data_IF_369593178196
#
_entry.id   IF_369593178196
#
_cell.length_a   1.000
_cell.length_b   1.000
_cell.length_c   1.000
_cell.angle_alpha   90.00
_cell.angle_beta   90.00
_cell.angle_gamma   90.00
#
_symmetry.space_group_name_H-M   'P 1'
#
loop_
_entity.id
_entity.type
_entity.pdbx_description
1 polymer ?
#
# COMPACT_ATOMS: atom_id res chain seq x y z
N UNK A 1 22.47 17.97 -6.34
CA UNK A 1 20.35 17.74 -5.51
C UNK A 1 20.29 16.72 -5.36
N UNK A 2 19.91 15.83 -4.05
CA UNK A 2 20.13 14.85 -3.26
C UNK A 2 18.37 14.33 -4.01
N UNK A 3 18.67 13.17 -4.73
CA UNK A 3 17.60 11.91 -5.51
C UNK A 3 17.08 12.17 -4.02
N UNK A 4 15.90 12.55 -4.56
CA UNK A 4 14.40 11.86 -3.26
C UNK A 4 13.91 10.91 -3.85
N UNK A 5 14.10 9.62 -2.93
CA UNK A 5 13.10 8.60 -3.03
C UNK A 5 12.47 8.33 -3.79
N UNK A 6 11.72 7.69 -4.80
CA UNK A 6 10.32 8.13 -4.96
C UNK A 6 9.68 6.87 -4.98
N UNK A 7 10.00 6.05 -4.11
CA UNK A 7 9.17 4.59 -3.36
C UNK A 7 9.20 3.59 -4.48
N UNK A 8 9.97 3.62 -5.39
CA UNK A 8 9.53 2.49 -6.46
C UNK A 8 11.71 1.73 -6.62
N UNK A 9 12.02 0.96 -5.91
CA UNK A 9 13.08 0.15 -5.56
C UNK A 9 13.93 0.41 -6.92
N UNK A 10 13.35 -0.28 -7.95
CA UNK A 10 13.88 -0.21 -9.50
C UNK A 10 14.30 0.92 -9.93
N UNK A 11 14.15 2.37 -8.73
CA UNK A 11 14.52 4.07 -9.52
C UNK A 11 16.00 4.19 -8.82
N UNK A 12 15.94 2.90 -7.56
CA UNK A 12 17.11 3.51 -6.82
C UNK A 12 18.58 2.90 -7.69
N UNK A 13 19.55 4.42 -7.66
CA UNK A 13 21.28 4.11 -8.24
C UNK A 13 21.79 2.92 -8.03
N UNK A 14 22.37 1.68 -8.45
CA UNK A 14 22.74 0.82 -8.31
C UNK A 14 22.32 0.05 -7.96
N UNK A 15 20.76 -0.22 -7.61
CA UNK A 15 19.98 -1.41 -7.74
C UNK A 15 19.70 -2.46 -8.51
N UNK A 16 19.80 -3.75 -8.06
CA UNK A 16 19.87 -4.88 -8.29
C UNK A 16 18.78 -6.11 -8.10
N UNK A 17 17.54 -5.64 -8.91
CA UNK A 17 15.97 -6.49 -8.92
C UNK A 17 16.40 -7.50 -9.39
N UNK A 18 17.26 -8.21 -10.32
CA UNK A 18 16.83 -9.64 -10.86
C UNK A 18 18.12 -9.79 -11.83
N UNK A 19 18.67 -10.97 -12.07
CA UNK A 19 19.33 -11.77 -12.54
C UNK A 19 18.73 -13.13 -13.30
N UNK A 20 18.79 -13.23 -14.54
CA UNK A 20 18.22 -14.19 -15.34
C UNK A 20 19.79 -14.36 -15.78
N UNK A 21 19.81 -15.89 -15.66
CA UNK A 21 21.02 -16.88 -16.06
C UNK A 21 21.42 -17.86 -14.42
N UNK A 22 22.72 -18.44 -14.80
CA UNK A 22 23.53 -19.02 -13.78
C UNK A 22 23.99 -18.18 -12.83
N UNK A 23 24.47 -19.48 -11.49
CA UNK A 23 25.01 -18.26 -10.13
C UNK A 23 26.61 -17.91 -11.04
N UNK A 24 26.97 -18.42 -11.79
CA UNK A 24 28.39 -17.40 -12.26
C UNK A 24 27.85 -16.86 -13.24
N UNK A 25 27.22 -15.89 -13.90
CA UNK A 25 27.21 -15.31 -14.54
C UNK A 25 26.57 -14.30 -13.82
N UNK A 26 25.58 -14.40 -12.89
CA UNK A 26 25.18 -13.72 -11.24
C UNK A 26 26.90 -12.82 -11.19
N UNK A 27 27.17 -14.08 -10.35
CA UNK A 27 28.57 -13.65 -9.63
C UNK A 27 29.81 -12.58 -11.11
N UNK A 28 29.78 -12.87 -12.10
CA UNK A 28 30.45 -11.87 -13.65
C UNK A 28 29.55 -10.82 -13.38
N UNK A 29 28.34 -10.65 -13.49
CA UNK A 29 27.80 -9.70 -13.58
C UNK A 29 27.50 -8.47 -12.20
N UNK A 30 27.25 -9.49 -11.94
CA UNK A 30 27.37 -8.73 -9.95
C UNK A 30 28.85 -7.94 -9.98
N UNK A 31 29.93 -8.66 -10.12
CA UNK A 31 31.64 -7.82 -10.13
C UNK A 31 31.49 -6.93 -11.16
N UNK A 32 30.86 -6.86 -12.17
CA UNK A 32 31.22 -5.73 -13.23
C UNK A 32 29.85 -4.50 -12.91
N UNK A 33 28.84 -4.43 -12.03
CA UNK A 33 28.00 -3.39 -11.34
C UNK A 33 27.31 -3.59 -12.88
N UNK A 34 27.10 -4.58 -13.84
CA UNK A 34 26.62 -5.22 -14.72
C UNK A 34 25.00 -5.69 -14.71
N UNK A 35 24.25 -5.92 -13.33
CA UNK A 35 23.31 -7.01 -13.59
C UNK A 35 22.09 -5.86 -13.86
N UNK A 36 21.64 -6.11 -15.23
CA UNK A 36 21.05 -5.16 -16.42
C UNK A 36 19.35 -5.28 -15.60
N UNK A 37 18.75 -4.35 -15.45
CA UNK A 37 17.25 -4.14 -15.04
C UNK A 37 16.61 -5.06 -16.07
N UNK A 38 16.61 -6.12 -15.51
CA UNK A 38 15.53 -7.46 -16.50
C UNK A 38 14.15 -6.49 -16.33
N UNK A 39 13.63 -6.30 -17.53
CA UNK A 39 11.75 -6.04 -17.28
C UNK A 39 11.35 -7.38 -17.24
N UNK A 40 10.89 -7.69 -15.71
CA UNK A 40 10.06 -8.68 -15.90
C UNK A 40 8.63 -8.87 -17.01
N UNK A 41 9.00 -8.97 -17.85
CA UNK A 41 8.18 -9.19 -19.63
C UNK A 41 6.82 -10.11 -18.81
N UNK A 42 6.97 -11.10 -17.75
CA UNK A 42 6.37 -12.36 -16.62
C UNK A 42 6.66 -12.02 -15.74
N UNK A 43 5.93 -12.15 -14.37
CA UNK A 43 5.88 -12.23 -12.98
C UNK A 43 4.56 -12.45 -13.04
N UNK A 44 4.09 -13.98 -12.78
CA UNK A 44 2.95 -14.23 -12.01
C UNK A 44 3.46 -14.76 -10.01
N UNK A 45 2.40 -14.58 -9.52
CA UNK A 45 2.84 -15.16 -8.21
C UNK A 45 3.70 -13.96 -6.97
N UNK A 46 3.78 -12.73 -7.43
CA UNK A 46 3.94 -11.71 -6.15
C UNK A 46 2.95 -10.80 -6.18
N UNK A 47 2.92 -10.58 -4.27
CA UNK A 47 2.25 -9.53 -3.65
C UNK A 47 2.12 -7.82 -4.56
N UNK A 48 0.93 -7.30 -4.71
CA UNK A 48 1.33 -6.35 -5.23
C UNK A 48 1.79 -4.84 -4.16
N UNK A 49 1.85 -4.01 -4.45
CA UNK A 49 2.61 -2.74 -3.46
C UNK A 49 1.13 -2.42 -2.48
N UNK A 50 -0.28 -2.24 -2.67
CA UNK A 50 -1.50 -2.04 -2.15
C UNK A 50 -1.18 -2.97 -0.77
N UNK A 51 -1.18 -4.27 -1.14
CA UNK A 51 -1.62 -5.51 0.01
C UNK A 51 -0.44 -5.39 0.95
N UNK A 52 1.14 -4.85 0.40
CA UNK A 52 2.40 -5.30 1.33
C UNK A 52 2.25 -3.51 2.47
N UNK A 53 1.97 -2.62 1.50
CA UNK A 53 1.83 -1.59 1.78
C UNK A 53 0.56 -1.61 3.30
N UNK A 54 -0.60 -2.24 3.15
CA UNK A 54 -1.57 -2.40 4.15
C UNK A 54 -0.86 -3.22 5.38
N UNK A 55 0.11 -4.73 5.18
CA UNK A 55 0.43 -5.22 5.87
C UNK A 55 1.42 -4.53 6.65
N UNK A 56 2.34 -4.11 5.94
CA UNK A 56 3.39 -3.31 6.90
C UNK A 56 2.47 -2.14 8.15
N UNK A 57 1.66 -1.84 7.51
CA UNK A 57 0.78 -0.65 8.84
C UNK A 57 -0.29 -1.47 9.38
N UNK A 58 -0.52 -2.32 9.34
CA UNK A 58 -1.88 -3.60 9.91
C UNK A 58 -1.45 -3.25 11.32
N UNK A 59 -0.54 -3.60 11.95
CA UNK A 59 0.16 -4.01 12.85
C UNK A 59 0.33 -2.63 14.33
N UNK A 60 -0.40 -1.31 13.67
CA UNK A 60 -0.98 -0.35 14.65
C UNK A 60 -2.69 -0.53 14.91
N UNK A 61 -2.97 -0.83 16.31
CA UNK A 61 -4.11 -0.69 16.75
C UNK A 61 -5.45 0.01 16.70
N UNK A 62 -4.71 0.78 16.99
CA UNK A 62 -5.79 1.94 16.92
C UNK A 62 -6.54 2.67 15.39
N UNK A 63 -5.80 2.15 14.28
CA UNK A 63 -6.36 2.44 12.93
C UNK A 63 -7.07 1.69 12.44
N UNK A 64 -7.72 2.36 11.36
CA UNK A 64 -8.71 2.19 9.93
C UNK A 64 -7.66 2.10 8.86
N UNK A 65 -7.87 1.14 7.85
CA UNK A 65 -7.00 0.83 6.96
C UNK A 65 -7.91 1.30 5.53
N UNK A 66 -8.46 2.07 4.98
CA UNK A 66 -9.20 2.58 3.63
C UNK A 66 -8.32 2.13 2.60
N UNK A 67 -8.78 0.79 1.58
CA UNK A 67 -8.77 0.43 0.14
C UNK A 67 -9.51 1.43 -0.50
N UNK A 68 -8.62 2.48 -1.29
CA UNK A 68 -9.42 3.28 -2.01
C UNK A 68 -9.31 2.06 -3.92
N UNK A 69 -10.14 1.04 -2.71
CA UNK A 69 -10.35 0.17 -4.46
C UNK A 69 -11.52 -0.79 -4.46
N UNK A 70 -11.70 -1.09 -6.04
CA UNK A 70 -12.50 -2.28 -6.14
C UNK A 70 -12.50 -2.93 -5.37
N UNK A 71 -13.77 -4.24 -4.91
CA UNK A 71 -13.72 -4.95 -3.74
C UNK A 71 -12.41 -6.09 -3.96
N UNK A 72 -12.07 -6.37 -4.60
CA UNK A 72 -10.71 -7.64 -5.55
C UNK A 72 -9.75 -7.52 -4.19
N UNK A 73 -9.48 -6.14 -4.33
CA UNK A 73 -7.94 -6.13 -3.86
C UNK A 73 -8.23 -5.98 -2.39
N UNK A 74 -9.05 -6.13 -1.82
CA UNK A 74 -8.95 -6.51 -0.23
C UNK A 74 -9.31 -7.93 0.10
N UNK A 75 -9.26 -9.00 -0.82
CA UNK A 75 -9.75 -10.19 -1.16
C UNK A 75 -8.94 -11.12 -0.25
N UNK A 76 -7.22 -10.76 -0.16
CA UNK A 76 -6.25 -11.11 -0.02
C UNK A 76 -6.24 -10.53 1.73
N UNK A 77 -6.67 -9.88 2.02
CA UNK A 77 -6.15 -9.17 3.56
C UNK A 77 -7.00 -10.12 4.53
N UNK A 78 -7.08 -10.85 4.57
CA UNK A 78 -7.93 -11.73 5.54
C UNK A 78 -6.76 -12.69 5.97
N UNK A 79 -5.97 -12.65 5.17
CA UNK A 79 -4.40 -13.38 5.83
C UNK A 79 -3.01 -12.58 6.30
N UNK A 80 -3.55 -11.44 6.03
CA UNK A 80 -2.90 -10.17 7.03
C UNK A 80 -3.83 -9.95 8.48
N UNK A 81 -4.99 -10.16 8.60
CA UNK A 81 -5.99 -10.08 9.66
C UNK A 81 -5.22 -11.16 10.73
N UNK A 82 -5.59 -12.18 10.17
CA UNK A 82 -4.68 -13.09 10.36
C UNK A 82 -3.45 -13.34 11.43
N UNK A 83 -2.48 -12.53 10.99
CA UNK A 83 -1.44 -12.24 10.99
C UNK A 83 -1.26 -11.24 12.12
N UNK A 84 -2.24 -10.37 11.96
CA UNK A 84 -2.13 -9.40 12.66
C UNK A 84 -2.92 -9.51 14.74
N UNK A 85 -3.95 -10.82 14.69
CA UNK A 85 -4.77 -11.41 15.32
C UNK A 85 -3.44 -12.33 16.17
N UNK A 86 -2.74 -13.04 15.79
CA UNK A 86 -1.65 -13.81 16.13
C UNK A 86 -1.11 -12.73 16.79
N UNK A 87 -0.16 -11.83 16.25
CA UNK A 87 0.85 -10.90 16.63
C UNK A 87 0.41 -9.89 17.80
N UNK A 88 -1.13 -9.57 18.18
CA UNK A 88 -1.72 -9.53 19.04
C UNK A 88 -1.36 -10.45 20.75
N UNK A 89 -1.86 -12.06 19.86
CA UNK A 89 -2.11 -13.28 21.20
C UNK A 89 -0.18 -13.27 21.65
N UNK A 90 0.25 -12.78 20.82
CA UNK A 90 2.04 -12.87 21.25
C UNK A 90 2.39 -11.67 22.18
N UNK A 91 2.07 -10.95 22.03
CA UNK A 91 2.03 -9.63 22.76
C UNK A 91 1.23 -9.65 23.83
N UNK A 92 0.47 -10.34 24.30
CA UNK A 92 -0.21 -10.58 25.72
C UNK A 92 -1.48 -9.80 25.64
N UNK A 93 -1.86 -9.63 24.38
CA UNK A 93 -3.13 -8.76 24.25
C UNK A 93 -4.25 -9.66 24.91
N UNK A 94 -5.39 -9.37 25.69
CA UNK A 94 -6.34 -10.26 26.21
C UNK A 94 -7.20 -10.23 25.45
N UNK A 95 -7.91 -8.82 24.29
CA UNK A 95 -8.75 -8.65 23.64
C UNK A 95 -8.25 -8.88 22.06
N UNK A 96 -8.41 -9.42 21.37
CA UNK A 96 -8.32 -9.69 20.32
C UNK A 96 -9.15 -9.34 19.56
N UNK A 97 -8.67 -8.26 18.93
CA UNK A 97 -9.21 -7.73 17.87
C UNK A 97 -8.97 -7.41 16.33
N UNK A 98 -9.73 -7.67 15.49
CA UNK A 98 -9.70 -7.77 14.02
C UNK A 98 -9.60 -6.62 13.16
N UNK A 99 -8.30 -6.53 12.30
CA UNK A 99 -8.14 -5.10 11.58
C UNK A 99 -9.12 -4.59 11.31
N UNK A 100 -9.33 -3.15 11.25
CA UNK A 100 -10.16 -2.33 10.88
C UNK A 100 -9.96 -1.73 9.46
N UNK A 101 -10.75 -3.38 8.49
CA UNK A 101 -10.64 -2.77 6.84
C UNK A 101 -11.78 -2.74 6.18
N UNK A 102 -11.67 -0.84 5.58
CA UNK A 102 -12.58 -0.17 4.89
C UNK A 102 -12.44 -0.27 2.95
N UNK A 103 -13.34 -0.83 2.67
CA UNK A 103 -13.01 -0.35 0.94
C UNK A 103 -14.27 0.40 0.06
N UNK A 104 -13.79 1.50 -0.71
CA UNK A 104 -14.29 2.19 -0.77
C UNK A 104 -15.47 1.70 -2.27
N UNK A 105 -14.89 0.36 -2.87
CA UNK A 105 -15.48 -0.54 -3.42
C UNK A 105 -16.09 0.14 -4.99
N UNK A 106 -14.67 0.58 -5.82
CA UNK A 106 -14.47 1.26 -6.90
C UNK A 106 -15.51 0.65 -8.00
N UNK A 107 -16.36 1.06 -8.24
CA UNK A 107 -17.53 0.19 -9.57
C UNK A 107 -17.05 1.05 -11.12
N UNK A 108 -17.97 0.79 -11.99
CA UNK A 108 -17.70 1.49 -12.97
C UNK A 108 -17.99 2.68 -13.30
N UNK A 109 -18.78 3.37 -12.71
CA UNK A 109 -19.22 4.58 -12.77
C UNK A 109 -18.24 5.81 -11.79
N UNK A 110 -17.80 5.09 -10.32
CA UNK A 110 -16.37 5.89 -10.39
C UNK A 110 -15.54 5.78 -11.13
N UNK A 111 -15.39 4.74 -11.81
CA UNK A 111 -13.79 4.70 -12.97
C UNK A 111 -14.18 5.55 -13.89
N UNK A 112 -15.54 6.04 -14.09
CA UNK A 112 -16.21 7.57 -14.89
C UNK A 112 -16.06 8.45 -14.55
N UNK A 113 -16.68 8.87 -13.34
CA UNK A 113 -16.96 9.74 -12.57
C UNK A 113 -16.06 10.20 -11.57
N UNK A 114 -14.76 9.29 -11.54
CA UNK A 114 -13.85 9.43 -10.12
C UNK A 114 -14.74 9.38 -8.70
N UNK A 115 -13.57 8.58 -7.99
CA UNK A 115 -13.75 8.13 -6.84
C UNK A 115 -13.88 8.95 -5.41
N UNK A 116 -13.31 10.04 -5.39
CA UNK A 116 -13.17 11.04 -4.58
C UNK A 116 -14.33 11.04 -3.70
N UNK A 117 -15.35 11.08 -3.89
CA UNK A 117 -16.82 11.31 -3.26
C UNK A 117 -17.28 10.04 -2.54
N UNK A 118 -16.82 8.83 -2.85
CA UNK A 118 -16.81 7.70 -1.86
C UNK A 118 -16.04 7.19 -0.85
N UNK A 119 -14.30 7.89 -1.36
CA UNK A 119 -13.69 7.98 -0.24
C UNK A 119 -14.05 9.04 0.74
N UNK A 120 -14.45 10.12 0.75
CA UNK A 120 -14.78 10.87 1.30
C UNK A 120 -15.70 10.32 2.58
N UNK A 121 -16.55 9.72 1.79
CA UNK A 121 -17.84 8.99 2.39
C UNK A 121 -17.29 8.19 3.19
N UNK A 122 -16.36 6.97 3.13
CA UNK A 122 -15.97 5.87 3.34
C UNK A 122 -15.18 6.61 4.76
N UNK A 123 -14.75 7.81 4.63
CA UNK A 123 -13.56 8.16 5.75
C UNK A 123 -14.50 8.57 7.08
N UNK A 124 -15.28 9.47 6.66
CA UNK A 124 -16.73 9.79 7.66
C UNK A 124 -17.29 8.79 8.64
N UNK A 125 -17.07 7.85 7.06
CA UNK A 125 -18.07 6.52 8.01
C UNK A 125 -17.19 5.95 9.19
N UNK A 126 -15.58 5.93 8.55
CA UNK A 126 -14.55 5.01 9.53
C UNK A 126 -14.94 6.04 10.96
N UNK A 127 -14.90 7.30 10.74
CA UNK A 127 -14.47 8.11 12.03
C UNK A 127 -15.46 8.04 12.89
N UNK A 128 -16.81 7.95 12.02
CA UNK A 128 -17.86 7.57 12.93
C UNK A 128 -18.00 6.37 13.72
N UNK A 129 -17.56 4.95 12.76
CA UNK A 129 -17.97 3.96 13.59
C UNK A 129 -16.93 3.59 14.45
N UNK A 130 -15.74 3.93 14.15
CA UNK A 130 -14.90 3.57 15.07
C UNK A 130 -13.85 4.79 16.16
N UNK A 131 -14.47 5.69 15.38
CA UNK A 131 -13.61 6.85 16.20
C UNK A 131 -11.60 6.75 16.58
N UNK A 132 -11.22 6.27 15.32
CA UNK A 132 -9.73 5.75 15.53
C UNK A 132 -8.60 6.91 15.55
N UNK A 133 -7.51 6.70 15.98
CA UNK A 133 -6.42 7.60 16.26
C UNK A 133 -5.56 7.96 14.48
N UNK A 134 -5.86 7.17 13.67
CA UNK A 134 -5.00 6.97 12.14
C UNK A 134 -5.95 6.44 11.45
N UNK A 135 -6.08 7.16 10.49
CA UNK A 135 -6.94 6.69 9.21
C UNK A 135 -5.87 6.91 7.99
N UNK A 136 -5.59 5.51 7.65
CA UNK A 136 -4.73 5.08 6.22
C UNK A 136 -5.35 4.97 4.98
N UNK A 137 -5.02 6.07 3.78
CA UNK A 137 -5.90 5.99 2.72
C UNK A 137 -5.26 5.30 1.83
N UNK A 138 -5.03 3.85 1.14
CA UNK A 138 -4.08 3.17 0.26
C UNK A 138 -4.66 3.26 -1.02
N UNK A 139 -4.16 4.00 -2.18
CA UNK A 139 -4.32 4.11 -3.22
C UNK A 139 -4.10 2.50 -4.36
N UNK A 140 -5.04 2.33 -5.20
CA UNK A 140 -5.24 1.04 -5.77
C UNK A 140 -4.73 1.14 -7.59
N UNK A 141 -4.67 -0.11 -8.26
CA UNK A 141 -4.20 0.79 -9.83
C UNK A 141 -5.37 1.40 -10.01
N UNK A 142 -6.63 0.83 -10.20
CA UNK A 142 -8.16 1.48 -10.19
C UNK A 142 -8.10 3.21 -9.78
N UNK A 143 -8.24 3.57 -8.68
CA UNK A 143 -7.66 4.80 -8.25
C UNK A 143 -6.69 5.76 -8.49
N UNK A 144 -5.44 5.04 -8.61
CA UNK A 144 -4.38 5.78 -9.24
C UNK A 144 -4.12 5.94 -10.84
N UNK A 145 -5.01 5.02 -11.94
CA UNK A 145 -4.93 5.20 -12.72
C UNK A 145 -6.12 6.60 -13.33
N UNK A 146 -7.32 6.57 -12.89
CA UNK A 146 -8.83 7.41 -12.58
C UNK A 146 -8.13 8.80 -12.47
N UNK A 147 -7.07 9.10 -11.74
CA UNK A 147 -6.56 9.95 -11.04
C UNK A 147 -6.50 10.77 -10.06
N UNK A 148 -7.93 10.06 -9.20
CA UNK A 148 -7.79 10.15 -7.70
C UNK A 148 -7.46 11.18 -7.01
N UNK A 149 -7.26 12.71 -6.61
CA UNK A 149 -6.68 13.08 -5.57
C UNK A 149 -6.50 13.03 -3.95
N UNK A 150 -5.89 11.78 -3.80
CA UNK A 150 -6.25 11.32 -1.97
C UNK A 150 -5.48 11.92 -1.40
N UNK A 151 -4.67 12.97 -1.69
CA UNK A 151 -4.09 13.87 -0.66
C UNK A 151 -4.72 15.00 -0.32
N UNK A 152 -5.37 15.56 -1.50
CA UNK A 152 -6.56 16.79 -1.19
C UNK A 152 -7.32 16.41 -0.67
N UNK A 153 -8.17 15.10 -1.21
CA UNK A 153 -9.26 14.38 -0.42
C UNK A 153 -8.69 14.55 1.44
N UNK A 154 -7.36 14.15 1.96
CA UNK A 154 -6.99 13.59 2.76
C UNK A 154 -6.60 15.30 3.78
N UNK A 155 -6.08 16.37 3.00
CA UNK A 155 -6.04 17.14 3.76
C UNK A 155 -6.92 17.86 3.97
N UNK A 156 -8.49 17.55 3.06
CA UNK A 156 -9.42 18.30 3.31
C UNK A 156 -10.21 18.02 4.52
N UNK A 157 -10.08 16.75 4.93
CA UNK A 157 -10.93 15.81 5.83
C UNK A 157 -10.08 16.12 7.21
N UNK A 158 -8.60 16.43 6.91
CA UNK A 158 -8.17 16.68 8.25
C UNK A 158 -8.00 17.76 9.10
N UNK A 159 -8.32 18.77 8.25
CA UNK A 159 -9.13 20.03 9.07
C UNK A 159 -10.42 19.45 9.83
N UNK A 160 -11.03 18.61 9.62
CA UNK A 160 -12.79 18.15 10.08
C UNK A 160 -12.23 17.18 11.13
N UNK A 161 -11.02 16.58 11.56
CA UNK A 161 -10.76 15.12 12.03
C UNK A 161 -9.32 15.66 12.93
N UNK A 162 -9.60 14.77 14.14
CA UNK A 162 -8.47 14.66 15.35
C UNK A 162 -7.69 13.71 14.87
N UNK A 163 -8.46 12.49 14.18
CA UNK A 163 -7.70 11.55 13.75
C UNK A 163 -6.73 11.29 12.75
N UNK A 164 -5.40 11.51 12.89
CA UNK A 164 -4.65 11.62 11.36
C UNK A 164 -4.69 10.68 10.33
N UNK A 165 -4.87 11.40 9.41
CA UNK A 165 -5.13 10.94 7.94
C UNK A 165 -3.96 10.86 6.80
N UNK A 166 -3.48 9.58 6.59
CA UNK A 166 -2.28 9.34 5.94
C UNK A 166 -2.27 8.55 4.39
N UNK A 167 -2.55 9.46 3.15
CA UNK A 167 -2.35 9.17 2.60
C UNK A 167 -1.36 8.20 1.76
N UNK A 168 -1.64 6.99 1.51
CA UNK A 168 -0.42 6.23 0.89
C UNK A 168 -0.56 5.41 -0.65
N UNK A 169 0.97 5.97 -1.34
CA UNK A 169 0.58 5.77 -3.15
C UNK A 169 1.31 4.25 -3.08
N UNK A 170 0.50 3.71 -3.32
CA UNK A 170 0.37 2.20 -3.57
C UNK A 170 0.13 1.44 -4.45
N UNK A 171 0.17 2.37 -5.58
CA UNK A 171 -0.64 1.84 -6.62
C UNK A 171 -0.16 0.57 -7.47
N UNK A 172 -0.84 -0.82 -7.71
CA UNK A 172 -0.30 -2.06 -7.97
C UNK A 172 0.57 -2.12 -9.06
N UNK A 173 0.77 -1.05 -10.07
CA UNK A 173 1.32 -1.09 -11.58
C UNK A 173 2.72 -0.37 -11.29
N UNK A 174 2.76 0.36 -10.14
CA UNK A 174 4.31 1.39 -10.21
C UNK A 174 5.60 0.66 -9.72
N UNK A 175 5.24 -0.69 -9.54
CA UNK A 175 6.36 -1.40 -9.19
C UNK A 175 6.19 -3.15 -9.68
N UNK A 176 7.26 -3.64 -10.06
CA UNK A 176 7.17 -5.06 -10.36
C UNK A 176 7.62 -5.98 -8.60
N UNK A 177 8.13 -5.51 -8.29
CA UNK A 177 8.92 -5.66 -6.73
C UNK A 177 8.02 -5.03 -5.65
N UNK A 178 7.77 -6.61 -5.32
CA UNK A 178 6.90 -6.65 -3.61
C UNK A 178 7.13 -5.71 -2.66
N UNK A 179 8.74 -5.65 -2.81
CA UNK A 179 9.50 -5.10 -1.27
C UNK A 179 9.07 -3.47 -1.44
N UNK A 180 8.51 -3.26 -2.70
CA UNK A 180 8.40 -1.69 -2.65
C UNK A 180 7.39 -0.99 -2.21
N UNK A 181 6.08 -2.35 -1.77
CA UNK A 181 5.20 -1.73 -1.06
C UNK A 181 5.19 -1.49 0.46
N UNK A 182 6.61 -2.02 1.35
CA UNK A 182 7.02 -1.73 2.79
C UNK A 182 7.66 -0.44 2.00
N UNK A 183 8.25 0.43 1.42
CA UNK A 183 9.00 1.60 1.13
C UNK A 183 7.44 2.52 1.00
N UNK A 184 6.84 2.01 0.22
CA UNK A 184 6.06 3.34 0.31
C UNK A 184 4.87 3.42 1.43
N UNK A 185 4.89 2.01 2.10
CA UNK A 185 4.08 2.35 3.86
C UNK A 185 5.20 3.21 4.37
N UNK A 186 6.68 2.99 4.30
CA UNK A 186 7.61 3.86 5.45
C UNK A 186 7.82 5.19 5.04
N UNK A 187 7.74 5.53 4.12
CA UNK A 187 7.55 6.80 3.03
C UNK A 187 6.49 7.59 3.39
N UNK A 188 5.19 7.18 3.43
CA UNK A 188 3.80 7.75 4.18
C UNK A 188 3.70 8.20 5.50
N UNK A 189 4.75 7.56 6.73
CA UNK A 189 4.92 7.69 7.73
C UNK A 189 6.49 8.35 8.76
N UNK A 190 6.89 8.78 7.45
CA UNK A 190 8.17 9.25 7.67
C UNK A 190 7.84 10.30 7.84
#
# INVERSE_FOLDING_TARGET
MSKTYSGIRESRPYTYNDCGGNSRELSSEFGKRCLKAADRTFSQGLQCQQINSMAALMSLDDAVFVAHSPQGCVGCTSMASDMYRVGQAHRGVHYIKSARIIVTNLDQKDVILGGEAKLREAVKLARERYQPKIIFIFTSCASGIIGDDIDAVARDLQEESEALIIPVHCDGFKSKICASGFDAAFLAIS
#
